data_IF_812175882361
#
_entry.id   IF_812175882361
#
_cell.length_a   1.000
_cell.length_b   1.000
_cell.length_c   1.000
_cell.angle_alpha   90.00
_cell.angle_beta   90.00
_cell.angle_gamma   90.00
#
_symmetry.space_group_name_H-M   'P 1'
#
loop_
_entity.id
_entity.type
_entity.pdbx_description
1 polymer ?
#
# COMPACT_ATOMS: atom_id res chain seq x y z
N UNK A 1 -14.23 -2.31 -40.74
CA UNK A 1 -14.73 -1.19 -40.08
C UNK A 1 -14.27 -1.40 -39.03
N UNK A 2 -13.29 0.05 -38.28
CA UNK A 2 -12.63 -0.40 -37.04
C UNK A 2 -13.46 -0.64 -35.74
N UNK A 3 -13.37 -1.62 -34.90
CA UNK A 3 -13.86 -1.97 -33.69
C UNK A 3 -13.11 -0.51 -32.64
N UNK A 4 -14.73 -0.03 -31.62
CA UNK A 4 -14.27 0.80 -30.82
C UNK A 4 -14.55 0.30 -29.24
N UNK A 5 -13.38 0.18 -28.87
CA UNK A 5 -13.58 -0.18 -27.27
C UNK A 5 -14.05 1.16 -26.42
N UNK A 6 -15.14 0.97 -25.51
CA UNK A 6 -15.54 1.80 -24.58
C UNK A 6 -15.33 1.25 -23.35
N UNK A 7 -15.17 1.66 -22.28
CA UNK A 7 -14.16 1.42 -21.25
C UNK A 7 -15.41 2.00 -19.98
N UNK A 8 -15.88 1.27 -19.15
CA UNK A 8 -16.52 1.32 -18.41
C UNK A 8 -16.05 1.89 -17.22
N UNK A 9 -15.84 2.94 -17.22
CA UNK A 9 -15.06 3.38 -15.70
C UNK A 9 -15.28 3.16 -14.73
N UNK A 10 -16.86 3.40 -14.32
CA UNK A 10 -17.15 3.28 -13.01
C UNK A 10 -17.05 1.90 -12.48
N UNK A 11 -16.92 1.11 -13.61
CA UNK A 11 -16.70 -0.80 -12.86
C UNK A 11 -15.10 -1.05 -12.40
N UNK A 12 -14.61 -0.07 -13.74
CA UNK A 12 -12.79 -0.30 -12.80
C UNK A 12 -12.96 0.35 -11.48
N UNK A 13 -13.19 1.45 -11.04
CA UNK A 13 -13.09 2.33 -9.81
C UNK A 13 -13.95 1.33 -8.13
N UNK A 14 -15.48 0.78 -8.45
CA UNK A 14 -15.81 -0.08 -7.75
C UNK A 14 -14.78 -1.58 -7.48
N UNK A 15 -14.49 -1.87 -9.21
CA UNK A 15 -13.38 -3.18 -8.35
C UNK A 15 -12.30 -2.82 -7.60
N UNK A 16 -11.52 -1.38 -7.44
CA UNK A 16 -10.60 -0.63 -6.75
C UNK A 16 -10.79 -0.79 -5.30
N UNK A 17 -12.14 -0.34 -5.34
CA UNK A 17 -12.89 -0.12 -3.86
C UNK A 17 -13.48 -1.84 -3.43
N UNK A 18 -13.21 -2.92 -3.82
CA UNK A 18 -14.14 -3.99 -3.46
C UNK A 18 -13.55 -4.76 -2.18
N UNK A 19 -14.01 -4.62 -1.03
CA UNK A 19 -13.63 -5.91 0.30
C UNK A 19 -12.47 -6.81 0.14
N UNK A 20 -12.26 -7.13 -0.68
CA UNK A 20 -11.34 -8.27 -0.60
C UNK A 20 -10.21 -7.57 -1.49
N UNK A 21 -9.87 -6.51 -2.47
CA UNK A 21 -8.92 -5.85 -2.18
C UNK A 21 -8.35 -5.04 -1.80
N UNK A 22 -9.14 -4.27 -0.86
CA UNK A 22 -9.03 -3.72 0.54
C UNK A 22 -8.12 -4.59 1.83
N UNK A 23 -9.17 -5.93 1.89
CA UNK A 23 -8.19 -6.64 2.40
C UNK A 23 -6.83 -7.04 2.49
N UNK A 24 -6.69 -7.46 0.75
CA UNK A 24 -5.29 -8.08 0.37
C UNK A 24 -4.02 -6.76 0.46
N UNK A 25 -4.65 -5.83 0.25
CA UNK A 25 -3.95 -4.37 0.60
C UNK A 25 -3.29 -3.97 2.20
N UNK A 26 -4.49 -4.00 2.87
CA UNK A 26 -4.16 -4.24 4.70
C UNK A 26 -3.03 -5.71 4.59
N UNK A 27 -3.09 -6.85 4.32
CA UNK A 27 -2.37 -7.77 4.80
C UNK A 27 -1.03 -7.65 4.01
N UNK A 28 -0.74 -6.91 2.82
CA UNK A 28 0.14 -6.80 1.95
C UNK A 28 1.10 -5.84 2.80
N UNK A 29 0.75 -4.74 3.31
CA UNK A 29 1.01 -3.66 4.39
C UNK A 29 1.92 -4.15 5.99
N UNK A 30 0.87 -5.01 6.31
CA UNK A 30 0.97 -5.56 7.48
C UNK A 30 2.36 -7.07 7.28
N UNK A 31 1.93 -7.73 6.46
CA UNK A 31 3.79 -8.44 5.81
C UNK A 31 4.88 -7.63 5.92
N UNK A 32 5.18 -6.47 5.43
CA UNK A 32 5.99 -5.51 5.06
C UNK A 32 6.04 -4.79 6.80
N UNK A 33 5.20 -4.17 7.33
CA UNK A 33 5.00 -3.60 8.76
C UNK A 33 6.26 -4.66 9.57
N UNK A 34 5.45 -6.15 9.90
CA UNK A 34 5.97 -6.84 10.87
C UNK A 34 7.84 -7.26 9.98
N UNK A 35 7.61 -7.34 8.86
CA UNK A 35 9.11 -7.79 8.47
C UNK A 35 10.42 -6.42 8.92
N UNK A 36 9.58 -5.08 8.71
CA UNK A 36 10.29 -4.28 9.16
C UNK A 36 10.72 -4.43 10.73
N UNK A 37 10.21 -5.08 11.84
CA UNK A 37 10.44 -4.81 13.22
C UNK A 37 9.01 -4.23 13.59
N UNK A 38 8.13 -3.28 13.10
CA UNK A 38 6.87 -2.91 13.56
C UNK A 38 7.03 -1.66 14.49
N UNK A 39 5.63 -1.60 15.39
CA UNK A 39 6.13 -0.39 16.14
C UNK A 39 7.06 -0.40 17.08
N UNK A 40 7.84 -1.49 17.84
CA UNK A 40 9.04 -1.35 18.05
C UNK A 40 9.93 -0.75 17.73
N UNK A 41 10.17 -1.42 16.43
CA UNK A 41 11.15 -0.77 15.43
C UNK A 41 11.37 0.73 15.28
N UNK A 42 9.30 1.54 15.96
CA UNK A 42 9.67 2.94 15.20
C UNK A 42 8.97 2.93 13.84
N UNK A 43 8.23 2.17 13.64
CA UNK A 43 7.26 2.01 11.92
C UNK A 43 5.68 2.18 11.94
N UNK A 44 4.84 2.71 11.46
CA UNK A 44 3.48 3.08 11.24
C UNK A 44 2.96 2.50 10.18
N UNK A 45 1.91 2.02 10.53
CA UNK A 45 1.21 1.74 9.21
C UNK A 45 0.18 2.97 9.51
N UNK A 46 -0.65 2.77 7.65
CA UNK A 46 -1.77 3.57 7.54
C UNK A 46 -2.59 3.62 6.62
N UNK A 47 -3.76 3.35 6.40
CA UNK A 47 -4.31 2.86 4.79
C UNK A 47 -5.58 3.89 4.73
N UNK A 48 -5.75 4.31 3.81
CA UNK A 48 -6.89 5.13 3.03
C UNK A 48 -7.96 5.09 1.79
N UNK A 49 -8.87 5.53 1.94
CA UNK A 49 -9.20 5.39 0.66
C UNK A 49 -8.79 6.90 -0.34
N UNK A 50 -8.20 6.96 -1.27
CA UNK A 50 -7.53 7.93 -2.14
C UNK A 50 -9.64 8.54 -2.73
N UNK A 51 -8.66 9.76 -2.79
CA UNK A 51 -10.02 10.69 -3.55
C UNK A 51 -9.99 10.03 -5.20
N UNK A 52 -11.17 10.32 -5.81
CA UNK A 52 -11.91 9.96 -7.16
C UNK A 52 -11.27 10.90 -8.15
N UNK A 53 -9.66 11.38 -8.41
CA UNK A 53 -9.33 11.96 -9.18
C UNK A 53 -7.77 11.43 -9.82
N UNK A 54 -8.33 10.82 -10.81
CA UNK A 54 -8.91 10.31 -11.64
C UNK A 54 -9.89 9.26 -11.05
N UNK A 55 -9.19 8.30 -10.24
CA UNK A 55 -9.43 7.14 -9.86
C UNK A 55 -9.34 6.22 -8.65
N UNK A 56 -9.52 7.15 -7.70
CA UNK A 56 -9.69 6.34 -6.31
C UNK A 56 -9.54 5.43 -5.95
N UNK A 57 -8.38 5.18 -5.48
CA UNK A 57 -7.66 3.94 -4.86
C UNK A 57 -7.80 3.20 -3.66
N UNK A 58 -7.70 2.33 -3.06
CA UNK A 58 -7.32 2.33 -1.25
C UNK A 58 -5.97 2.27 -1.76
N UNK A 59 -5.13 3.03 -0.91
CA UNK A 59 -3.66 3.01 -0.12
C UNK A 59 -3.51 2.40 1.21
N UNK A 60 -2.47 1.66 0.91
CA UNK A 60 -1.84 1.33 2.36
C UNK A 60 -0.54 1.90 2.13
N UNK A 61 0.45 2.49 3.29
CA UNK A 61 1.26 2.80 3.50
C UNK A 61 2.07 2.75 4.36
N UNK A 62 3.13 2.22 4.81
CA UNK A 62 4.47 2.04 5.94
C UNK A 62 5.54 2.92 5.80
N UNK A 63 6.22 3.43 7.21
CA UNK A 63 6.67 4.52 7.42
C UNK A 63 7.50 4.47 8.70
N UNK A 64 8.72 4.61 8.65
CA UNK A 64 9.35 4.93 9.48
C UNK A 64 9.22 6.97 10.37
N UNK A 65 8.65 6.61 11.57
CA UNK A 65 7.79 7.12 12.22
C UNK A 65 8.72 8.11 12.94
N UNK A 66 9.47 7.47 13.98
CA UNK A 66 10.22 7.84 15.40
C UNK A 66 11.72 8.17 14.21
N UNK A 67 12.30 9.43 14.80
CA UNK A 67 13.40 9.58 14.76
C UNK A 67 14.74 8.46 14.18
N UNK A 68 15.06 7.81 15.59
CA UNK A 68 16.23 6.52 15.51
C UNK A 68 15.55 6.26 14.07
N UNK A 69 14.13 5.47 14.19
CA UNK A 69 13.62 4.28 13.04
C UNK A 69 14.21 5.14 11.80
N UNK A 70 13.57 6.47 11.62
CA UNK A 70 14.15 7.31 10.16
C UNK A 70 15.98 7.44 10.05
N UNK A 71 16.73 7.71 11.16
CA UNK A 71 17.55 7.16 10.76
C UNK A 71 18.36 6.01 10.60
N UNK A 72 17.97 5.25 11.43
CA UNK A 72 18.15 3.53 11.12
C UNK A 72 17.63 3.28 9.47
N UNK A 73 17.03 3.79 8.56
CA UNK A 73 15.81 3.44 7.41
C UNK A 73 16.83 4.12 6.14
N UNK A 74 17.23 5.29 6.50
CA UNK A 74 18.47 5.83 5.60
C UNK A 74 19.77 4.71 5.32
N UNK A 75 19.87 4.26 6.57
CA UNK A 75 21.67 3.31 6.07
C UNK A 75 21.10 1.81 5.80
N UNK A 76 19.69 1.54 6.66
CA UNK A 76 19.89 0.06 6.58
C UNK A 76 18.85 -0.36 5.20
N UNK A 77 17.68 0.43 5.18
CA UNK A 77 16.80 0.22 3.24
C UNK A 77 15.98 -0.50 3.93
N UNK A 78 15.48 -0.75 5.50
CA UNK A 78 14.53 -2.12 5.48
C UNK A 78 13.64 -1.86 4.81
N UNK A 79 12.58 -0.84 4.39
CA UNK A 79 11.54 -0.90 3.58
C UNK A 79 11.63 -1.57 2.45
N UNK A 80 12.43 -0.79 1.62
CA UNK A 80 13.32 -1.30 0.14
C UNK A 80 13.24 -3.18 0.35
N UNK A 81 14.02 -3.15 1.47
CA UNK A 81 14.88 -4.52 1.31
C UNK A 81 13.25 -5.75 2.27
N UNK A 82 12.04 -4.58 2.69
CA UNK A 82 11.22 -5.71 2.83
C UNK A 82 9.99 -6.22 1.95
N UNK A 83 10.10 -4.95 0.72
CA UNK A 83 9.13 -4.74 0.22
C UNK A 83 9.03 -6.53 -0.69
N UNK A 84 9.24 -7.27 -0.52
CA UNK A 84 9.18 -8.41 -1.31
C UNK A 84 8.30 -9.08 -0.56
N UNK A 85 8.15 -8.63 1.18
CA UNK A 85 6.93 -9.36 2.07
C UNK A 85 5.93 -8.95 1.40
N UNK A 86 5.86 -7.91 0.77
CA UNK A 86 4.56 -8.15 0.03
C UNK A 86 3.71 -8.93 -0.91
N UNK A 87 4.68 -9.53 -1.56
CA UNK A 87 4.20 -10.50 -2.80
C UNK A 87 3.31 -11.71 -2.33
N UNK A 88 3.18 -12.15 -1.23
CA UNK A 88 2.70 -13.23 -1.02
C UNK A 88 1.15 -12.64 -0.65
#
# INVERSE_FOLDING_TARGET
MPIKVVHHIRGYQELRRAPGVRADLEARARRVFEAVGGAAAGYETSSRQGAARPQGRWRTSVAAVSWRARRAEVKQQRLLRAIDAARG
#
